data_IF_473413067249
#
_entry.id   IF_473413067249
#
_cell.length_a   1.000
_cell.length_b   1.000
_cell.length_c   1.000
_cell.angle_alpha   90.00
_cell.angle_beta   90.00
_cell.angle_gamma   90.00
#
_symmetry.space_group_name_H-M   'P 1'
#
loop_
_entity.id
_entity.type
_entity.pdbx_description
1 polymer ?
#
# COMPACT_ATOMS: atom_id res chain seq x y z
N UNK A 1 8.70 1.45 8.01
CA UNK A 1 8.73 2.27 6.63
C UNK A 1 8.44 1.55 5.77
N UNK A 2 7.25 1.93 4.91
CA UNK A 2 6.54 0.85 3.20
C UNK A 2 7.92 1.39 2.28
N UNK A 3 7.50 0.61 1.83
CA UNK A 3 8.50 0.23 0.19
C UNK A 3 8.25 -0.80 -0.88
N UNK A 4 8.69 0.32 -2.32
CA UNK A 4 7.80 -0.59 -3.22
C UNK A 4 7.95 -1.67 -3.36
N UNK A 5 7.03 -2.00 -3.86
CA UNK A 5 6.93 -3.67 -3.63
C UNK A 5 6.04 -4.47 -2.67
N UNK A 6 5.85 -3.93 -1.44
CA UNK A 6 5.40 -4.32 -0.35
C UNK A 6 4.07 -4.92 -0.66
N UNK A 7 3.77 -6.13 -0.23
CA UNK A 7 2.22 -6.12 -0.07
C UNK A 7 1.99 -6.89 1.26
N UNK A 8 0.43 -6.53 1.31
CA UNK A 8 -0.02 -6.60 3.01
C UNK A 8 -1.43 -7.21 1.90
N UNK A 9 -1.84 -8.02 3.44
CA UNK A 9 -3.34 -9.08 3.30
C UNK A 9 -4.05 -8.46 4.78
N UNK A 10 -5.62 -7.91 4.26
CA UNK A 10 -5.72 -7.87 5.00
C UNK A 10 -7.10 -8.85 5.59
N UNK A 11 -7.98 -8.96 6.92
CA UNK A 11 -8.19 -10.00 7.55
C UNK A 11 -9.64 -10.57 6.76
N UNK A 12 -9.87 -10.13 5.68
CA UNK A 12 -10.81 -10.47 4.92
C UNK A 12 -9.78 -11.82 3.46
N UNK A 13 -8.82 -11.55 3.82
CA UNK A 13 -8.24 -11.88 2.10
C UNK A 13 -7.50 -11.10 1.00
N UNK A 14 -8.21 -9.68 1.40
CA UNK A 14 -8.00 -9.35 0.14
C UNK A 14 -6.70 -8.28 0.83
N UNK A 15 -5.78 -8.48 -0.53
CA UNK A 15 -4.38 -8.33 -0.89
C UNK A 15 -4.08 -6.85 -1.52
N UNK A 16 -3.34 -5.71 -0.66
CA UNK A 16 -3.14 -4.86 -1.37
C UNK A 16 -1.35 -4.60 -1.36
N UNK A 17 -0.92 -3.82 -2.70
CA UNK A 17 0.29 -3.94 -2.91
C UNK A 17 0.83 -2.36 -2.96
N UNK A 18 2.26 -2.24 -2.41
CA UNK A 18 2.31 -0.60 -2.53
C UNK A 18 3.18 -0.65 -3.63
N UNK A 19 2.84 0.66 -4.62
CA UNK A 19 3.67 0.95 -5.38
C UNK A 19 4.77 2.26 -5.15
N UNK A 20 5.62 2.74 -5.59
CA UNK A 20 6.22 4.00 -5.51
C UNK A 20 6.05 4.98 -5.42
N UNK A 21 6.75 6.21 -5.09
CA UNK A 21 5.78 7.45 -5.14
C UNK A 21 5.78 8.00 -6.82
N UNK A 22 5.01 8.86 -6.58
CA UNK A 22 5.02 9.62 -8.06
C UNK A 22 6.46 10.49 -8.73
N UNK A 23 7.19 10.74 -7.36
CA UNK A 23 8.28 11.37 -7.87
C UNK A 23 9.29 10.47 -6.80
N UNK A 24 10.84 11.08 -7.05
CA UNK A 24 11.52 10.61 -5.96
C UNK A 24 11.99 11.17 -4.95
N UNK A 25 10.69 12.07 -3.80
CA UNK A 25 10.85 12.33 -2.89
C UNK A 25 9.62 11.66 -2.14
N UNK A 26 9.18 10.18 -2.39
CA UNK A 26 8.24 9.48 -1.78
C UNK A 26 7.27 10.54 -1.11
N UNK A 27 6.70 11.47 -2.00
CA UNK A 27 5.26 12.12 -1.08
C UNK A 27 3.97 11.86 -1.61
N UNK A 28 3.46 10.70 -2.20
CA UNK A 28 2.72 9.83 -2.32
C UNK A 28 3.32 8.58 -2.49
N UNK A 29 2.28 7.17 -2.05
CA UNK A 29 2.21 6.23 -2.31
C UNK A 29 0.96 5.37 -3.40
N UNK A 30 1.13 4.91 -4.43
CA UNK A 30 0.05 4.14 -4.73
C UNK A 30 -0.19 2.76 -3.82
N UNK A 31 -1.51 2.70 -3.49
CA UNK A 31 -2.09 1.06 -3.19
C UNK A 31 -2.66 0.89 -4.02
N UNK A 32 -2.40 -0.41 -4.40
CA UNK A 32 -3.31 -1.32 -5.03
C UNK A 32 -4.05 -2.33 -4.21
N UNK A 33 -5.19 -2.19 -4.48
CA UNK A 33 -6.49 -3.73 -3.95
C UNK A 33 -6.58 -4.36 -4.99
N UNK A 34 -5.31 -5.51 -5.29
CA UNK A 34 -5.71 -6.15 -5.97
C UNK A 34 -6.78 -7.05 -6.23
N UNK A 35 -7.51 -7.39 -5.54
CA UNK A 35 -8.74 -7.93 -5.79
C UNK A 35 -10.08 -7.07 -6.41
N UNK A 36 -10.01 -5.89 -6.20
CA UNK A 36 -10.52 -5.02 -7.21
C UNK A 36 -9.97 -4.33 -8.62
N UNK A 37 -8.88 -4.60 -8.48
CA UNK A 37 -7.92 -3.66 -9.14
C UNK A 37 -8.12 -2.19 -9.15
N UNK A 38 -8.33 -1.75 -7.95
CA UNK A 38 -8.25 -0.12 -8.07
C UNK A 38 -6.91 0.50 -7.18
N UNK A 39 -6.60 1.28 -7.57
CA UNK A 39 -5.16 1.73 -6.85
C UNK A 39 -5.67 3.35 -6.08
N UNK A 40 -5.14 3.88 -5.04
CA UNK A 40 -5.47 4.94 -4.40
C UNK A 40 -3.93 5.33 -4.28
N UNK A 41 -4.27 6.69 -4.31
CA UNK A 41 -3.05 7.39 -4.05
C UNK A 41 -3.55 8.14 -2.67
N UNK A 42 -2.19 7.83 -1.62
CA UNK A 42 -2.12 7.85 -0.57
C UNK A 42 -0.41 9.08 -0.08
N UNK A 43 -0.68 9.67 0.72
CA UNK A 43 0.49 10.17 1.93
C UNK A 43 1.26 9.29 2.46
N UNK A 44 2.50 9.24 2.73
CA UNK A 44 2.49 8.25 3.36
C UNK A 44 2.63 7.60 4.87
N UNK A 45 2.00 8.96 5.60
CA UNK A 45 1.19 8.49 6.68
C UNK A 45 0.49 8.00 6.64
N UNK A 46 -0.69 8.74 5.56
CA UNK A 46 -2.24 7.76 5.58
C UNK A 46 -2.02 6.41 5.29
N UNK A 47 -0.89 5.98 4.21
CA UNK A 47 -0.65 4.74 3.97
C UNK A 47 -0.10 4.17 5.02
N UNK A 48 0.52 4.28 5.84
CA UNK A 48 1.07 3.97 6.70
C UNK A 48 -0.23 3.18 7.60
N UNK A 49 -0.67 4.05 8.35
CA UNK A 49 -1.84 3.98 9.07
C UNK A 49 -3.22 2.85 8.47
N UNK A 50 -3.18 2.87 6.81
CA UNK A 50 -4.33 2.25 6.37
C UNK A 50 -3.81 0.75 6.57
N UNK A 51 -2.19 0.45 6.29
CA UNK A 51 -2.10 -0.77 6.07
C UNK A 51 -1.26 -1.28 7.26
N UNK A 52 -1.85 -0.52 8.52
CA UNK A 52 -1.09 -0.77 9.78
C UNK A 52 -1.99 -2.42 10.80
N UNK A 53 -2.57 -1.98 10.33
CA UNK A 53 -3.49 -3.77 10.58
C UNK A 53 -3.48 -4.92 9.76
N UNK A 54 -2.74 -4.67 8.47
CA UNK A 54 -3.04 -6.21 7.86
C UNK A 54 -1.06 -6.21 7.93
N UNK A 55 -1.36 -8.10 7.74
CA UNK A 55 -0.14 -8.37 7.77
C UNK A 55 0.65 -8.54 6.39
N UNK A 56 1.74 -8.28 6.67
CA UNK A 56 3.09 -7.64 5.49
C UNK A 56 2.83 -9.37 4.87
N UNK A 57 3.15 -9.64 3.59
CA UNK A 57 3.01 -10.96 3.31
C UNK A 57 4.05 -11.47 2.19
N UNK A 58 5.28 -10.34 2.19
CA UNK A 58 6.20 -10.40 1.44
C UNK A 58 7.78 -10.12 1.77
#
# INVERSE_FOLDING_TARGET
MLHKGDKYRDVDGTEFQVFGALDDTYTYFFIANLKQNIVIRMQPKNATEFLSGMEKVN
#
